data_IF_944515874413
#
_entry.id   IF_944515874413
#
_cell.length_a   1.000
_cell.length_b   1.000
_cell.length_c   1.000
_cell.angle_alpha   90.00
_cell.angle_beta   90.00
_cell.angle_gamma   90.00
#
_symmetry.space_group_name_H-M   'P 1'
#
loop_
_entity.id
_entity.type
_entity.pdbx_description
1 polymer ?
#
# COMPACT_ATOMS: atom_id res chain seq x y z
N UNK A 1 3.40 8.24 -35.29
CA UNK A 1 3.50 9.72 -35.98
C UNK A 1 2.87 10.87 -34.88
N UNK A 2 3.11 11.08 -33.27
CA UNK A 2 2.43 11.94 -32.26
C UNK A 2 3.17 12.47 -31.49
N UNK A 3 4.46 11.93 -31.32
CA UNK A 3 5.35 12.15 -30.70
C UNK A 3 6.56 13.80 -30.80
N UNK A 4 5.96 14.59 -32.10
CA UNK A 4 6.03 16.02 -32.12
C UNK A 4 5.79 17.02 -32.32
N UNK A 5 4.87 17.31 -31.41
CA UNK A 5 4.10 18.68 -31.17
C UNK A 5 4.14 18.75 -30.16
N UNK A 6 4.30 20.34 -29.25
CA UNK A 6 4.76 20.60 -28.36
C UNK A 6 3.32 20.76 -27.09
N UNK A 7 2.44 20.30 -27.87
CA UNK A 7 0.78 20.29 -27.26
C UNK A 7 0.75 19.12 -26.83
N UNK A 8 0.98 17.84 -26.97
CA UNK A 8 1.49 16.17 -27.38
C UNK A 8 2.34 16.10 -25.70
N UNK A 9 3.29 17.12 -25.51
CA UNK A 9 4.43 16.70 -24.58
C UNK A 9 3.90 17.44 -23.29
N UNK A 10 3.48 18.13 -24.00
CA UNK A 10 2.52 18.91 -22.34
C UNK A 10 1.26 18.29 -21.87
N UNK A 11 0.65 17.56 -22.30
CA UNK A 11 -0.41 16.57 -22.06
C UNK A 11 0.33 15.10 -21.41
N UNK A 12 0.81 15.04 -21.75
CA UNK A 12 1.68 13.44 -21.05
C UNK A 12 2.27 14.11 -19.96
N UNK A 13 3.18 15.22 -19.55
CA UNK A 13 4.00 15.76 -18.81
C UNK A 13 3.07 16.10 -17.74
N UNK A 14 1.28 16.07 -17.94
CA UNK A 14 0.26 16.80 -17.02
C UNK A 14 -0.12 15.63 -16.38
N UNK A 15 -0.25 14.44 -17.25
CA UNK A 15 -0.72 12.96 -16.69
C UNK A 15 -0.01 12.40 -15.95
N UNK A 16 1.60 12.69 -16.40
CA UNK A 16 2.64 12.00 -15.13
C UNK A 16 2.63 12.72 -13.68
N UNK A 17 2.66 14.11 -13.60
CA UNK A 17 2.26 15.11 -12.74
C UNK A 17 1.11 14.57 -11.87
N UNK A 18 -0.14 13.72 -11.91
CA UNK A 18 -0.52 13.51 -11.63
C UNK A 18 -1.15 11.66 -11.26
N UNK A 19 -0.39 11.51 -11.61
CA UNK A 19 -0.14 9.94 -11.04
C UNK A 19 1.01 9.35 -9.63
N UNK A 20 1.73 10.48 -9.40
CA UNK A 20 2.52 10.29 -7.98
C UNK A 20 2.18 10.18 -7.06
N UNK A 21 0.70 10.61 -6.32
CA UNK A 21 0.33 10.72 -5.21
C UNK A 21 0.06 9.13 -4.71
N UNK A 22 -0.43 8.25 -6.10
CA UNK A 22 -1.47 6.99 -5.63
C UNK A 22 -0.73 6.16 -5.19
N UNK A 23 0.26 5.96 -5.24
CA UNK A 23 1.32 4.68 -4.23
C UNK A 23 1.56 5.31 -2.94
N UNK A 24 1.47 6.45 -2.67
CA UNK A 24 1.40 7.16 -1.33
C UNK A 24 0.29 7.00 -0.26
N UNK A 25 -1.30 7.24 -1.34
CA UNK A 25 -2.63 7.15 -1.11
C UNK A 25 -2.60 5.62 -1.05
N UNK A 26 -2.87 4.45 -1.41
CA UNK A 26 -2.74 3.29 -1.44
C UNK A 26 -1.76 2.27 -0.15
N UNK A 27 -0.56 3.37 -0.05
CA UNK A 27 0.44 2.91 1.27
C UNK A 27 -0.41 3.33 2.98
N UNK A 28 -0.81 4.45 2.56
CA UNK A 28 -1.67 4.81 4.11
C UNK A 28 -2.95 4.45 3.80
N UNK A 29 -3.53 3.71 3.05
CA UNK A 29 -4.78 3.35 2.80
C UNK A 29 -4.99 1.87 3.79
N UNK A 30 -3.80 1.20 2.89
CA UNK A 30 -3.39 0.03 3.43
C UNK A 30 -2.62 -0.01 5.06
N UNK A 31 -1.70 0.55 5.46
CA UNK A 31 -1.51 0.85 6.56
C UNK A 31 -2.48 1.09 7.96
N UNK A 32 -3.83 1.84 7.34
CA UNK A 32 -4.52 2.48 8.03
C UNK A 32 -5.59 0.76 8.47
N UNK A 33 -5.79 0.02 6.97
CA UNK A 33 -6.59 -1.16 7.12
C UNK A 33 -5.95 -2.30 8.20
N UNK A 34 -4.46 -2.58 7.81
CA UNK A 34 -3.96 -2.96 8.47
C UNK A 34 -3.73 -2.72 10.39
N UNK A 35 -3.31 -1.69 10.60
CA UNK A 35 -3.73 -1.03 11.78
C UNK A 35 -4.73 -1.41 12.43
N UNK A 36 -6.12 -1.65 12.01
CA UNK A 36 -7.38 -1.45 12.36
C UNK A 36 -7.86 -2.97 12.30
N UNK A 37 -7.07 -4.08 11.58
CA UNK A 37 -7.53 -5.11 11.80
C UNK A 37 -6.47 -5.64 12.90
N UNK A 38 -5.28 -5.28 12.78
CA UNK A 38 -4.38 -5.84 14.05
C UNK A 38 -4.49 -5.26 15.36
N UNK A 39 -5.22 -4.15 15.63
CA UNK A 39 -6.01 -3.64 16.74
C UNK A 39 -6.95 -4.79 17.01
N UNK A 40 -7.88 -4.94 16.01
CA UNK A 40 -9.42 -5.60 16.85
C UNK A 40 -8.69 -6.89 16.96
N UNK A 41 -7.44 -7.70 16.59
CA UNK A 41 -7.11 -9.10 16.91
C UNK A 41 -6.13 -9.41 17.97
N UNK A 42 -5.17 -7.98 18.21
CA UNK A 42 -4.87 -7.89 19.82
C UNK A 42 -5.62 -7.75 20.89
N UNK A 43 -6.84 -6.36 20.62
CA UNK A 43 -7.86 -6.51 21.45
C UNK A 43 -8.64 -7.61 21.95
N UNK A 44 -8.51 -8.52 21.13
CA UNK A 44 -9.15 -9.88 21.25
C UNK A 44 -8.36 -10.83 21.93
N UNK A 45 -7.31 -10.49 21.80
CA UNK A 45 -6.06 -11.58 22.78
C UNK A 45 -5.91 -12.45 21.82
N UNK A 46 -6.04 -12.32 20.18
CA UNK A 46 -4.81 -13.33 19.67
C UNK A 46 -3.16 -13.20 19.66
N UNK A 47 -2.46 -14.17 19.52
CA UNK A 47 -1.12 -14.20 19.33
C UNK A 47 -0.95 -12.92 18.26
N UNK A 48 0.42 -11.90 18.80
CA UNK A 48 0.82 -11.13 18.22
C UNK A 48 1.61 -12.05 16.68
N UNK A 49 2.31 -13.46 16.68
CA UNK A 49 2.91 -13.49 15.21
C UNK A 49 1.28 -14.28 14.45
N UNK A 50 0.40 -14.96 15.38
CA UNK A 50 -1.09 -14.89 14.55
C UNK A 50 -1.35 -13.81 13.84
N UNK A 51 -1.50 -12.59 14.62
CA UNK A 51 -2.60 -10.93 14.48
C UNK A 51 -1.63 -10.45 13.43
N UNK A 52 -0.25 -11.16 12.87
CA UNK A 52 0.50 -10.48 12.10
C UNK A 52 0.45 -11.05 10.93
N UNK A 53 0.24 -12.49 11.06
CA UNK A 53 -0.34 -13.87 9.84
C UNK A 53 -1.67 -12.81 8.92
N UNK A 54 -2.37 -13.35 10.09
CA UNK A 54 -4.12 -12.51 9.50
C UNK A 54 -3.86 -11.13 8.74
N UNK A 55 -2.90 -9.99 9.32
CA UNK A 55 -3.48 -8.75 9.67
C UNK A 55 -2.56 -8.52 7.62
N UNK A 56 -1.85 -9.44 7.88
CA UNK A 56 -0.86 -9.63 6.25
C UNK A 56 -1.62 -9.44 5.06
N UNK A 57 -2.78 -10.87 5.35
CA UNK A 57 -3.95 -10.59 4.13
C UNK A 57 -4.78 -9.82 3.82
N UNK A 58 -4.91 -8.72 5.30
CA UNK A 58 -6.29 -7.86 5.02
C UNK A 58 -5.78 -6.22 4.46
N UNK A 59 -4.69 -6.34 4.36
CA UNK A 59 -3.54 -5.14 4.10
C UNK A 59 -3.85 -4.87 2.67
N UNK A 60 -3.78 -5.94 1.79
CA UNK A 60 -4.33 -5.80 -0.26
C UNK A 60 -2.96 -5.65 -0.69
N UNK A 61 -1.64 -5.25 -0.27
CA UNK A 61 -0.53 -4.63 -0.93
C UNK A 61 0.33 -5.35 -0.73
N UNK A 62 0.72 -5.60 -1.73
CA UNK A 62 2.03 -6.40 -2.00
C UNK A 62 3.78 -6.19 -0.95
N UNK A 63 3.46 -4.40 -1.29
CA UNK A 63 4.43 -3.79 -0.35
C UNK A 63 3.98 -3.92 1.44
N UNK A 64 3.08 -3.95 1.66
CA UNK A 64 2.79 -4.34 2.90
C UNK A 64 2.73 -6.16 3.10
N UNK A 65 2.60 -6.56 2.71
CA UNK A 65 2.70 -8.24 3.12
C UNK A 65 4.23 -8.43 3.35
N UNK A 66 4.75 -7.64 1.99
CA UNK A 66 6.60 -8.15 2.21
C UNK A 66 6.89 -7.17 3.44
N UNK A 67 6.43 -6.31 4.22
CA UNK A 67 7.08 -5.49 4.94
C UNK A 67 7.16 -6.25 6.49
N UNK A 68 5.49 -7.03 6.09
CA UNK A 68 5.12 -8.18 7.04
C UNK A 68 5.84 -9.34 7.28
N UNK A 69 6.11 -9.84 6.60
CA UNK A 69 6.93 -10.97 6.80
C UNK A 69 7.86 -10.72 6.86
N UNK A 70 8.96 -9.79 6.45
CA UNK A 70 10.50 -9.37 7.00
C UNK A 70 10.31 -9.37 8.44
N UNK A 71 8.78 -9.10 9.20
CA UNK A 71 8.71 -8.94 11.01
C UNK A 71 8.95 -10.13 11.42
N UNK A 72 8.20 -10.93 10.47
CA UNK A 72 7.21 -12.56 10.91
C UNK A 72 9.00 -13.48 11.11
N UNK A 73 9.78 -13.15 10.36
CA UNK A 73 10.40 -14.25 9.89
C UNK A 73 11.95 -13.91 10.65
N UNK A 74 11.73 -13.18 11.54
CA UNK A 74 12.90 -12.16 12.10
C UNK A 74 13.00 -12.35 13.50
#
# INVERSE_FOLDING_TARGET
MIARTRLGRSAIDRFQLRLPLIGDVIRKTAISRFSRTLGTLVTSGVPILQALNITRETAGNMVIASAISQVHDS
#
